data_IF_717295522509
#
_entry.id   IF_717295522509
#
_cell.length_a   1.000
_cell.length_b   1.000
_cell.length_c   1.000
_cell.angle_alpha   90.00
_cell.angle_beta   90.00
_cell.angle_gamma   90.00
#
_symmetry.space_group_name_H-M   'P 1'
#
loop_
_entity.id
_entity.type
_entity.pdbx_description
1 polymer ?
#
# COMPACT_ATOMS: atom_id res chain seq x y z
N UNK A 1 -51.58 -62.52 -5.55
CA UNK A 1 -50.66 -62.77 -5.87
C UNK A 1 -50.29 -60.60 -5.28
N UNK A 2 -49.19 -60.89 -4.45
CA UNK A 2 -48.64 -59.68 -3.79
C UNK A 2 -47.18 -58.39 -4.80
N UNK A 3 -48.15 -57.75 -4.69
CA UNK A 3 -47.29 -56.76 -5.32
C UNK A 3 -45.97 -55.85 -4.29
N UNK A 4 -46.44 -55.98 -2.93
CA UNK A 4 -45.91 -55.64 -1.93
C UNK A 4 -46.06 -53.86 -2.00
N UNK A 5 -45.10 -53.31 -1.47
CA UNK A 5 -44.89 -51.71 -1.26
C UNK A 5 -44.88 -51.03 -2.47
N UNK A 6 -45.75 -50.35 -2.55
CA UNK A 6 -44.95 -49.56 -4.42
C UNK A 6 -45.46 -48.27 -3.94
N UNK A 7 -44.30 -47.30 -4.46
CA UNK A 7 -44.65 -45.63 -4.11
C UNK A 7 -45.89 -45.29 -4.70
N UNK A 8 -46.49 -44.36 -4.62
CA UNK A 8 -47.68 -43.71 -4.99
C UNK A 8 -46.88 -42.96 -6.38
N UNK A 9 -47.76 -43.09 -7.57
CA UNK A 9 -47.60 -43.45 -8.90
C UNK A 9 -46.35 -43.61 -9.95
N UNK A 10 -45.64 -44.79 -9.04
CA UNK A 10 -45.05 -45.86 -9.23
C UNK A 10 -45.36 -46.90 -9.79
N UNK A 11 -44.72 -48.06 -10.79
CA UNK A 11 -45.74 -48.93 -11.09
C UNK A 11 -44.46 -50.46 -10.94
N UNK A 12 -45.44 -51.63 -9.92
CA UNK A 12 -44.68 -52.98 -10.45
C UNK A 12 -45.90 -54.09 -10.93
N UNK A 13 -44.97 -54.64 -12.10
CA UNK A 13 -44.77 -55.53 -13.03
C UNK A 13 -45.22 -57.16 -12.40
N UNK A 14 -46.01 -58.27 -12.54
CA UNK A 14 -45.96 -59.13 -12.78
C UNK A 14 -46.33 -59.69 -13.09
N UNK A 15 -45.42 -61.15 -13.63
CA UNK A 15 -46.21 -61.84 -14.56
C UNK A 15 -47.22 -62.86 -14.50
N UNK A 16 -48.32 -63.04 -15.00
CA UNK A 16 -49.17 -63.98 -14.59
C UNK A 16 -49.29 -64.87 -15.87
N UNK A 17 -49.36 -66.85 -15.92
CA UNK A 17 -49.58 -67.08 -16.33
C UNK A 17 -50.79 -68.43 -16.40
N UNK A 18 -52.13 -67.87 -17.54
CA UNK A 18 -53.20 -68.51 -17.24
C UNK A 18 -53.11 -69.77 -18.23
N UNK A 19 -53.73 -70.85 -17.56
CA UNK A 19 -53.14 -71.96 -18.60
C UNK A 19 -54.74 -72.61 -18.16
N UNK A 20 -55.15 -73.09 -19.15
CA UNK A 20 -56.69 -74.15 -19.66
C UNK A 20 -56.04 -75.81 -19.28
N UNK A 21 -56.02 -76.03 -18.06
CA UNK A 21 -56.11 -77.59 -17.71
C UNK A 21 -57.14 -78.13 -17.82
N UNK A 22 -58.94 -78.01 -18.44
CA UNK A 22 -59.79 -78.43 -18.63
C UNK A 22 -58.92 -79.04 -20.61
N UNK A 23 -60.78 -79.54 -20.80
CA UNK A 23 -60.74 -80.89 -21.82
C UNK A 23 -61.39 -80.23 -23.03
N UNK A 24 -62.22 -78.53 -22.67
CA UNK A 24 -62.83 -78.08 -23.66
C UNK A 24 -62.16 -76.69 -23.64
N UNK A 25 -62.23 -75.97 -25.06
CA UNK A 25 -61.93 -74.50 -25.13
C UNK A 25 -62.29 -73.80 -24.01
N UNK A 26 -61.75 -72.96 -23.15
CA UNK A 26 -61.89 -71.90 -22.47
C UNK A 26 -62.33 -69.89 -23.35
N UNK A 27 -62.81 -70.20 -23.72
CA UNK A 27 -63.34 -68.66 -23.99
C UNK A 27 -63.07 -67.60 -23.20
N UNK A 28 -62.92 -66.38 -23.42
CA UNK A 28 -63.06 -65.65 -22.26
C UNK A 28 -63.56 -64.67 -22.97
N UNK A 29 -65.18 -63.87 -21.73
CA UNK A 29 -66.14 -63.30 -22.11
C UNK A 29 -65.96 -62.30 -21.52
N UNK A 30 -65.30 -62.32 -20.24
CA UNK A 30 -64.93 -60.55 -19.79
C UNK A 30 -63.88 -61.06 -18.96
N UNK A 31 -63.67 -60.07 -18.64
CA UNK A 31 -62.50 -59.62 -17.97
C UNK A 31 -62.48 -57.94 -16.41
N UNK A 32 -62.47 -58.72 -15.61
CA UNK A 32 -62.62 -57.15 -14.21
C UNK A 32 -61.04 -57.00 -13.70
N UNK A 33 -60.68 -55.88 -13.50
CA UNK A 33 -59.61 -55.05 -13.11
C UNK A 33 -60.24 -54.18 -11.55
N UNK A 34 -59.78 -54.68 -10.61
CA UNK A 34 -59.75 -53.70 -9.55
C UNK A 34 -58.73 -52.52 -9.69
N UNK A 35 -59.15 -51.22 -8.80
CA UNK A 35 -58.38 -50.15 -9.06
C UNK A 35 -57.17 -50.20 -8.92
N UNK A 36 -56.46 -49.62 -9.37
CA UNK A 36 -54.65 -49.63 -8.84
C UNK A 36 -54.04 -50.46 -9.82
N UNK A 37 -54.66 -51.59 -10.43
CA UNK A 37 -54.18 -52.65 -11.73
C UNK A 37 -54.72 -52.49 -12.85
N UNK A 38 -53.62 -52.64 -13.88
CA UNK A 38 -53.85 -52.74 -15.18
C UNK A 38 -53.35 -54.11 -15.85
N UNK A 39 -53.79 -54.70 -17.04
CA UNK A 39 -53.26 -55.42 -17.77
C UNK A 39 -52.13 -55.45 -18.88
N UNK A 40 -50.55 -55.74 -18.97
CA UNK A 40 -50.05 -55.51 -19.85
C UNK A 40 -49.40 -56.53 -20.65
N UNK A 41 -49.21 -56.67 -22.00
CA UNK A 41 -48.49 -57.77 -23.03
C UNK A 41 -49.83 -58.62 -23.47
N UNK A 42 -50.97 -58.39 -23.46
CA UNK A 42 -51.31 -58.98 -24.50
C UNK A 42 -52.46 -57.95 -25.68
N UNK A 43 -51.96 -57.76 -26.83
CA UNK A 43 -52.09 -57.07 -28.10
C UNK A 43 -53.39 -56.57 -28.38
N UNK A 44 -54.15 -57.56 -27.92
CA UNK A 44 -55.69 -57.59 -28.33
C UNK A 44 -56.69 -57.57 -26.73
N UNK A 45 -56.06 -57.80 -25.66
CA UNK A 45 -57.00 -57.99 -24.91
C UNK A 45 -57.17 -59.08 -24.39
N UNK A 46 -57.39 -59.60 -23.39
CA UNK A 46 -57.62 -60.90 -23.04
C UNK A 46 -59.62 -61.60 -23.16
N UNK A 47 -60.42 -60.64 -23.28
CA UNK A 47 -61.50 -60.41 -23.88
C UNK A 47 -61.68 -61.03 -25.34
N UNK A 48 -62.50 -62.11 -25.62
CA UNK A 48 -62.34 -63.21 -27.05
C UNK A 48 -61.56 -63.91 -27.17
N UNK A 49 -60.79 -64.02 -26.31
CA UNK A 49 -59.72 -64.91 -26.69
C UNK A 49 -59.74 -66.28 -26.22
N UNK A 50 -59.43 -66.82 -26.92
CA UNK A 50 -59.38 -68.80 -26.94
C UNK A 50 -58.52 -69.52 -25.91
N UNK A 51 -58.66 -69.83 -25.47
CA UNK A 51 -57.49 -70.80 -24.46
C UNK A 51 -57.79 -72.29 -24.95
N UNK A 52 -57.15 -72.45 -26.07
CA UNK A 52 -57.15 -74.15 -26.32
C UNK A 52 -56.88 -74.84 -24.80
N UNK A 53 -57.24 -76.37 -24.74
CA UNK A 53 -57.31 -77.39 -23.89
C UNK A 53 -55.49 -77.43 -24.17
N UNK A 54 -54.66 -77.82 -22.90
CA UNK A 54 -53.64 -77.59 -22.32
C UNK A 54 -52.36 -76.09 -22.62
N UNK A 55 -53.31 -75.37 -23.46
CA UNK A 55 -52.28 -74.27 -23.66
C UNK A 55 -52.59 -72.97 -22.69
N UNK A 56 -51.43 -71.94 -22.63
CA UNK A 56 -51.30 -70.83 -21.80
C UNK A 56 -51.23 -69.56 -22.11
N UNK A 57 -51.96 -68.31 -21.81
CA UNK A 57 -51.94 -67.22 -22.07
C UNK A 57 -51.23 -66.68 -20.82
N UNK A 58 -49.94 -65.41 -21.85
CA UNK A 58 -49.13 -65.07 -20.83
C UNK A 58 -49.16 -63.62 -20.76
N UNK A 59 -48.98 -63.01 -19.30
CA UNK A 59 -49.53 -61.51 -19.48
C UNK A 59 -48.97 -60.71 -18.12
N UNK A 60 -48.73 -59.38 -17.95
CA UNK A 60 -48.38 -58.90 -16.36
C UNK A 60 -49.59 -58.25 -16.02
N UNK A 61 -49.84 -58.56 -14.79
CA UNK A 61 -50.93 -57.29 -14.07
C UNK A 61 -49.82 -56.15 -13.42
N UNK A 62 -49.98 -55.17 -13.64
CA UNK A 62 -49.32 -53.92 -13.22
C UNK A 62 -49.90 -53.44 -12.02
N UNK A 63 -49.33 -53.08 -10.96
CA UNK A 63 -50.14 -52.05 -10.03
C UNK A 63 -49.51 -50.93 -9.80
N UNK A 64 -50.24 -49.96 -10.02
CA UNK A 64 -49.92 -48.30 -9.66
C UNK A 64 -50.86 -47.56 -8.91
N UNK A 65 -50.04 -47.96 -7.22
CA UNK A 65 -50.62 -47.24 -6.89
C UNK A 65 -50.83 -45.88 -6.70
N UNK A 66 -52.28 -44.65 -6.58
CA UNK A 66 -52.64 -43.77 -6.56
C UNK A 66 -52.76 -42.88 -5.59
N UNK A 67 -52.73 -43.87 -4.51
CA UNK A 67 -52.85 -43.27 -2.63
C UNK A 67 -52.44 -44.11 -2.32
N UNK A 68 -51.44 -43.58 -0.90
CA UNK A 68 -51.22 -44.13 0.64
C UNK A 68 -52.28 -45.56 0.53
N UNK A 69 -52.09 -46.70 1.25
CA UNK A 69 -52.70 -47.92 1.68
C UNK A 69 -52.68 -49.08 0.94
N UNK A 70 -53.48 -50.09 1.35
CA UNK A 70 -53.71 -51.43 0.71
C UNK A 70 -54.76 -50.86 -0.60
N UNK A 71 -54.12 -51.95 -1.84
CA UNK A 71 -55.20 -51.88 -2.05
C UNK A 71 -55.26 -53.10 -2.60
N UNK A 72 -56.63 -54.03 -1.96
CA UNK A 72 -57.02 -55.46 -2.30
C UNK A 72 -58.12 -55.42 -3.42
N UNK A 73 -58.16 -56.39 -3.88
CA UNK A 73 -58.68 -56.84 -5.15
C UNK A 73 -59.07 -58.12 -5.34
N UNK A 74 -59.92 -58.59 -7.05
CA UNK A 74 -59.92 -59.77 -7.24
C UNK A 74 -59.53 -58.94 -8.59
N UNK A 75 -58.68 -59.93 -9.60
CA UNK A 75 -58.54 -59.96 -11.26
C UNK A 75 -59.66 -61.21 -11.53
N UNK A 76 -60.88 -61.01 -11.97
CA UNK A 76 -61.65 -61.77 -12.47
C UNK A 76 -61.82 -61.95 -13.88
N UNK A 77 -61.63 -63.38 -14.38
CA UNK A 77 -61.21 -63.69 -15.84
C UNK A 77 -62.71 -64.43 -15.78
N UNK A 78 -64.05 -64.28 -16.32
CA UNK A 78 -64.68 -64.87 -16.73
C UNK A 78 -65.03 -65.56 -17.91
N UNK A 79 -65.44 -66.68 -18.15
CA UNK A 79 -65.72 -67.53 -19.17
C UNK A 79 -67.14 -68.48 -19.28
N UNK A 80 -67.15 -68.78 -20.35
CA UNK A 80 -68.43 -69.75 -20.21
C UNK A 80 -68.60 -70.95 -19.41
N UNK A 81 -67.59 -71.54 -19.30
CA UNK A 81 -67.32 -72.92 -17.96
C UNK A 81 -67.07 -72.59 -16.39
N UNK A 82 -67.23 -70.93 -16.26
CA UNK A 82 -67.13 -70.76 -14.95
C UNK A 82 -65.94 -69.64 -14.95
N UNK A 83 -66.05 -68.73 -13.73
CA UNK A 83 -65.11 -67.80 -13.84
C UNK A 83 -63.35 -68.19 -13.10
N UNK A 84 -62.46 -67.41 -13.64
CA UNK A 84 -61.30 -67.90 -12.86
C UNK A 84 -60.45 -66.63 -11.87
N UNK A 85 -60.75 -66.37 -10.86
CA UNK A 85 -60.25 -65.44 -9.65
C UNK A 85 -58.97 -65.42 -9.44
N UNK A 86 -58.26 -64.33 -9.53
CA UNK A 86 -56.60 -64.02 -8.74
C UNK A 86 -57.03 -62.69 -7.42
N UNK A 87 -56.70 -63.42 -6.31
CA UNK A 87 -56.92 -62.37 -5.76
C UNK A 87 -55.42 -61.27 -5.98
N UNK A 88 -55.57 -59.84 -5.89
CA UNK A 88 -54.21 -59.41 -6.01
C UNK A 88 -54.00 -58.60 -4.46
N UNK A 89 -53.12 -58.44 -4.19
CA UNK A 89 -52.69 -56.79 -3.21
C UNK A 89 -51.39 -56.46 -3.22
N UNK A 90 -51.20 -55.26 -3.07
CA UNK A 90 -50.59 -54.51 -3.07
C UNK A 90 -50.76 -52.96 -2.03
N UNK A 91 -49.47 -52.42 -1.54
CA UNK A 91 -49.71 -50.91 -0.73
C UNK A 91 -49.43 -49.86 -1.28
N UNK A 92 -49.84 -48.78 -1.29
CA UNK A 92 -49.39 -47.91 -1.72
C UNK A 92 -48.68 -47.00 -0.57
N UNK A 93 -47.32 -46.64 -0.59
CA UNK A 93 -46.48 -46.11 0.10
C UNK A 93 -45.76 -44.41 -0.36
N UNK A 94 -45.76 -43.55 0.80
CA UNK A 94 -45.05 -42.33 0.45
C UNK A 94 -43.92 -42.50 -0.80
N UNK A 95 -43.64 -41.39 -1.62
CA UNK A 95 -42.53 -42.06 -2.15
C UNK A 95 -41.60 -40.70 -1.32
N UNK A 96 -40.52 -41.57 -0.81
CA UNK A 96 -39.44 -41.07 -0.24
C UNK A 96 -38.31 -40.50 -1.36
N UNK A 97 -38.77 -38.64 -1.46
CA UNK A 97 -37.08 -38.40 -2.34
C UNK A 97 -36.53 -37.50 -1.12
N UNK A 98 -35.41 -37.23 -0.95
CA UNK A 98 -34.76 -35.63 -0.79
C UNK A 98 -34.83 -34.45 -1.34
N UNK A 99 -35.10 -33.34 -1.05
CA UNK A 99 -35.19 -32.03 -1.78
C UNK A 99 -34.42 -31.07 -1.05
N UNK A 100 -33.13 -31.10 -1.44
CA UNK A 100 -32.08 -29.76 -0.89
C UNK A 100 -32.20 -29.06 -1.73
N UNK A 101 -31.91 -27.99 -0.79
CA UNK A 101 -31.37 -26.38 -1.49
C UNK A 101 -30.42 -25.97 -0.72
N UNK A 102 -29.59 -24.42 -1.19
CA UNK A 102 -28.70 -24.12 -0.43
C UNK A 102 -28.87 -22.74 -0.24
N UNK A 103 -28.85 -22.19 0.48
CA UNK A 103 -28.51 -20.22 0.65
C UNK A 103 -27.71 -19.75 1.51
N UNK A 104 -26.96 -18.47 1.25
CA UNK A 104 -26.71 -18.42 -0.16
C UNK A 104 -26.04 -19.30 -0.77
N UNK A 105 -26.54 -19.05 -2.55
CA UNK A 105 -25.66 -19.35 -3.35
C UNK A 105 -24.65 -18.79 -4.12
N UNK A 106 -23.90 -17.85 -3.19
CA UNK A 106 -23.14 -17.63 -3.26
C UNK A 106 -22.32 -17.11 -2.39
N UNK A 107 -20.78 -16.80 -1.97
CA UNK A 107 -20.27 -16.16 -0.72
C UNK A 107 -19.29 -15.27 -1.37
N UNK A 108 -19.29 -13.79 -0.77
CA UNK A 108 -17.91 -13.23 -1.06
C UNK A 108 -17.34 -13.05 -0.07
N UNK A 109 -16.22 -13.87 0.38
CA UNK A 109 -15.27 -13.44 1.46
C UNK A 109 -14.19 -12.01 1.42
N UNK A 110 -14.63 -11.27 0.60
CA UNK A 110 -13.61 -9.81 0.45
C UNK A 110 -12.40 -9.58 0.24
N UNK A 111 -11.70 -8.73 0.84
CA UNK A 111 -9.92 -9.05 1.30
C UNK A 111 -9.58 -9.43 1.99
N UNK A 112 -8.62 -10.64 2.20
CA UNK A 112 -8.46 -11.07 3.61
C UNK A 112 -6.63 -11.05 3.01
N UNK A 113 -6.22 -10.98 4.29
CA UNK A 113 -4.35 -10.65 4.29
C UNK A 113 -3.79 -12.05 3.98
N UNK A 114 -2.86 -11.92 3.29
CA UNK A 114 -2.00 -13.26 3.25
C UNK A 114 -1.74 -14.18 4.37
N UNK A 115 -1.90 -15.05 4.27
CA UNK A 115 -1.45 -16.06 6.17
C UNK A 115 -2.84 -16.19 6.36
N UNK A 116 -3.55 -15.26 6.90
CA UNK A 116 -4.92 -15.32 7.37
C UNK A 116 -6.19 -15.99 6.69
N UNK A 117 -7.02 -16.19 7.49
CA UNK A 117 -8.28 -17.06 6.90
C UNK A 117 -9.81 -16.13 7.34
N UNK A 118 -10.56 -15.99 6.73
CA UNK A 118 -12.12 -15.63 6.61
C UNK A 118 -13.11 -16.92 6.59
N UNK A 119 -14.13 -17.08 7.34
CA UNK A 119 -15.26 -18.06 7.23
C UNK A 119 -16.43 -17.15 6.69
N UNK A 120 -17.07 -18.47 6.44
CA UNK A 120 -18.65 -17.87 5.84
C UNK A 120 -19.59 -19.72 6.41
N UNK A 121 -20.69 -18.87 6.34
CA UNK A 121 -21.74 -20.31 6.63
C UNK A 121 -22.82 -20.34 5.72
N UNK A 122 -22.90 -21.21 4.84
CA UNK A 122 -24.15 -21.91 4.12
C UNK A 122 -24.97 -22.44 4.42
N UNK A 123 -26.65 -22.42 4.61
CA UNK A 123 -27.48 -23.27 4.70
C UNK A 123 -27.91 -24.26 4.15
N UNK A 124 -28.20 -25.86 4.22
CA UNK A 124 -28.56 -26.62 3.23
C UNK A 124 -30.12 -26.43 3.86
N UNK A 125 -31.02 -27.15 3.54
CA UNK A 125 -32.07 -27.66 3.77
C UNK A 125 -32.76 -28.46 3.10
N UNK A 126 -33.65 -28.87 3.59
CA UNK A 126 -34.17 -30.21 2.93
C UNK A 126 -35.94 -29.87 3.21
N UNK A 127 -36.66 -30.02 2.16
CA UNK A 127 -38.15 -29.83 1.63
C UNK A 127 -38.78 -31.30 1.86
N UNK A 128 -38.04 -32.43 1.11
CA UNK A 128 -38.17 -33.43 0.60
C UNK A 128 -39.12 -34.37 1.88
N UNK A 129 -39.20 -35.51 1.10
CA UNK A 129 -40.27 -36.35 2.17
C UNK A 129 -39.03 -37.58 2.67
N UNK A 130 -37.85 -37.53 2.55
CA UNK A 130 -36.51 -38.63 2.78
C UNK A 130 -35.16 -37.59 3.59
N UNK A 131 -35.13 -38.17 4.12
CA UNK A 131 -33.07 -37.47 4.34
C UNK A 131 -32.33 -37.71 3.33
N UNK A 132 -31.68 -36.35 3.24
CA UNK A 132 -30.80 -35.68 2.12
C UNK A 132 -29.33 -36.23 2.82
N UNK A 133 -28.48 -37.05 1.73
CA UNK A 133 -27.04 -37.19 2.23
C UNK A 133 -26.22 -36.12 1.45
N UNK A 134 -25.57 -35.59 1.58
CA UNK A 134 -24.07 -34.54 1.28
C UNK A 134 -23.15 -35.91 1.53
N UNK A 135 -22.37 -36.30 0.42
CA UNK A 135 -21.52 -37.75 0.46
C UNK A 135 -20.03 -36.85 0.58
N UNK A 136 -19.90 -35.57 -0.27
CA UNK A 136 -18.65 -35.51 -0.08
C UNK A 136 -18.69 -34.01 -0.92
N UNK A 137 -17.44 -33.05 -1.26
CA UNK A 137 -17.33 -32.27 -1.41
C UNK A 137 -16.30 -31.98 -2.90
N UNK A 138 -16.58 -31.38 -3.82
CA UNK A 138 -15.52 -30.50 -4.78
C UNK A 138 -15.22 -29.38 -5.21
N UNK A 139 -14.50 -28.69 -5.17
CA UNK A 139 -14.42 -27.36 -5.95
C UNK A 139 -14.12 -27.38 -7.36
N UNK A 140 -14.70 -27.02 -8.41
CA UNK A 140 -14.33 -26.27 -9.61
C UNK A 140 -14.21 -25.22 -9.56
N UNK A 141 -13.16 -24.93 -10.05
CA UNK A 141 -12.38 -23.69 -10.94
C UNK A 141 -13.28 -23.15 -11.39
N UNK A 142 -13.10 -21.72 -11.89
CA UNK A 142 -13.64 -20.74 -13.10
C UNK A 142 -12.48 -20.81 -13.93
N UNK A 143 -10.88 -20.93 -13.16
CA UNK A 143 -9.87 -20.51 -13.80
C UNK A 143 -9.00 -21.70 -13.66
N UNK A 144 -7.28 -20.94 -13.50
CA UNK A 144 -6.15 -22.68 -13.74
C UNK A 144 -5.85 -23.02 -12.51
N UNK A 145 -6.44 -22.63 -11.37
CA UNK A 145 -5.71 -22.94 -10.03
C UNK A 145 -5.91 -24.10 -8.68
N UNK A 146 -6.57 -25.17 -9.66
CA UNK A 146 -6.81 -26.30 -9.00
C UNK A 146 -5.97 -27.29 -8.49
N UNK A 147 -5.50 -26.80 -7.14
CA UNK A 147 -4.90 -28.01 -7.05
C UNK A 147 -4.75 -28.54 -5.33
N UNK A 148 -4.24 -29.63 -4.78
CA UNK A 148 -4.17 -29.37 -3.56
C UNK A 148 -3.88 -28.23 -2.22
N UNK A 149 -3.42 -27.39 -2.48
CA UNK A 149 -3.52 -26.06 -2.08
C UNK A 149 -4.32 -25.08 -2.52
N UNK A 150 -5.75 -25.34 -3.07
CA UNK A 150 -6.75 -24.49 -3.29
C UNK A 150 -6.55 -23.70 -2.09
N UNK A 151 -7.24 -22.33 -2.40
CA UNK A 151 -7.80 -21.47 -1.23
C UNK A 151 -8.84 -21.25 -0.51
N UNK A 152 -9.95 -22.10 -1.02
CA UNK A 152 -10.82 -22.34 -0.87
C UNK A 152 -11.21 -23.80 -0.22
N UNK A 153 -12.00 -24.13 0.60
CA UNK A 153 -12.02 -24.84 1.59
C UNK A 153 -13.71 -25.16 2.54
N UNK A 154 -14.12 -26.39 2.26
CA UNK A 154 -15.45 -26.79 3.08
C UNK A 154 -14.88 -27.36 4.66
N UNK A 155 -14.97 -26.41 5.36
CA UNK A 155 -15.18 -26.77 6.73
C UNK A 155 -15.84 -28.00 7.60
N UNK A 156 -16.64 -27.87 7.02
CA UNK A 156 -17.59 -28.94 7.61
C UNK A 156 -17.29 -30.63 7.25
N UNK A 157 -17.15 -31.23 8.30
CA UNK A 157 -16.96 -32.58 7.66
C UNK A 157 -17.95 -33.58 7.41
N UNK A 158 -17.49 -34.62 6.23
CA UNK A 158 -18.58 -35.13 5.15
C UNK A 158 -18.82 -36.30 5.98
N UNK A 159 -19.27 -36.99 5.56
CA UNK A 159 -20.62 -36.93 5.25
C UNK A 159 -21.61 -36.22 5.78
N UNK A 160 -22.62 -35.07 5.74
CA UNK A 160 -23.71 -35.42 6.15
C UNK A 160 -24.99 -35.30 6.05
N UNK A 161 -26.06 -35.33 6.72
CA UNK A 161 -27.71 -35.59 6.68
C UNK A 161 -28.06 -34.45 6.90
N UNK A 162 -29.10 -33.98 6.24
CA UNK A 162 -30.32 -33.39 6.23
C UNK A 162 -31.92 -33.93 6.73
N UNK A 163 -32.08 -33.65 7.74
CA UNK A 163 -33.14 -34.70 8.19
C UNK A 163 -34.75 -34.21 7.76
N UNK A 164 -35.75 -34.61 7.28
CA UNK A 164 -36.90 -34.17 6.41
C UNK A 164 -37.29 -32.75 7.70
N UNK A 165 -37.55 -31.57 6.74
CA UNK A 165 -37.61 -30.20 7.09
C UNK A 165 -36.66 -29.73 8.49
N UNK A 166 -35.40 -29.88 8.09
CA UNK A 166 -34.52 -29.94 9.06
C UNK A 166 -33.80 -28.64 8.09
N UNK A 167 -32.66 -27.88 8.23
CA UNK A 167 -31.74 -27.08 8.12
C UNK A 167 -30.56 -27.08 8.30
N UNK A 168 -29.23 -27.60 7.96
CA UNK A 168 -28.00 -27.53 8.77
C UNK A 168 -26.78 -26.67 7.78
N UNK A 169 -25.67 -26.27 8.66
CA UNK A 169 -25.02 -25.18 8.23
C UNK A 169 -23.69 -26.21 7.53
N UNK A 170 -23.17 -25.52 6.77
CA UNK A 170 -21.64 -25.36 6.21
C UNK A 170 -20.81 -24.70 6.07
N UNK A 171 -20.10 -24.86 6.87
CA UNK A 171 -18.87 -23.76 7.20
C UNK A 171 -17.97 -23.76 5.76
N UNK A 172 -17.64 -22.54 5.22
CA UNK A 172 -16.53 -22.57 3.77
C UNK A 172 -15.82 -21.47 4.80
N UNK A 173 -14.06 -21.69 4.15
CA UNK A 173 -13.22 -21.11 4.58
C UNK A 173 -12.62 -20.49 3.20
N UNK A 174 -11.99 -18.83 3.44
CA UNK A 174 -11.45 -18.56 2.45
C UNK A 174 -9.81 -18.16 3.15
N UNK A 175 -8.63 -19.18 2.53
CA UNK A 175 -6.78 -18.85 2.99
C UNK A 175 -6.49 -18.29 1.96
N UNK A 176 -6.13 -16.58 1.66
CA UNK A 176 -5.36 -16.86 0.14
C UNK A 176 -3.80 -16.87 0.71
N UNK A 177 -3.00 -16.90 -0.42
CA UNK A 177 -1.38 -17.38 -0.83
C UNK A 177 -1.01 -16.23 -1.63
N UNK A 178 -1.52 -15.67 -1.94
CA UNK A 178 -1.36 -15.00 -3.51
C UNK A 178 -2.08 -13.41 -3.41
N UNK A 179 -1.36 -12.19 -3.75
CA UNK A 179 -1.94 -10.95 -4.10
C UNK A 179 -3.04 -11.13 -4.79
N UNK A 180 -4.34 -11.71 -4.97
CA UNK A 180 -5.04 -11.87 -6.70
C UNK A 180 -6.53 -11.86 -6.09
N UNK A 181 -7.47 -11.79 -7.02
CA UNK A 181 -8.78 -11.90 -6.80
C UNK A 181 -9.12 -13.34 -7.64
N UNK A 182 -9.72 -14.24 -6.64
CA UNK A 182 -9.86 -15.45 -6.96
C UNK A 182 -11.38 -15.84 -7.23
N UNK A 183 -11.94 -16.79 -7.53
CA UNK A 183 -13.28 -16.87 -7.82
C UNK A 183 -13.71 -18.28 -8.15
N UNK A 184 -14.09 -19.67 -7.71
CA UNK A 184 -14.57 -20.87 -7.48
C UNK A 184 -15.88 -20.92 -7.31
N UNK A 185 -16.17 -22.37 -7.43
CA UNK A 185 -17.49 -22.83 -7.25
C UNK A 185 -17.29 -24.58 -6.33
N UNK A 186 -18.03 -23.90 -5.06
CA UNK A 186 -18.12 -25.39 -3.97
C UNK A 186 -19.27 -26.22 -4.72
N UNK A 187 -19.03 -27.67 -5.21
CA UNK A 187 -19.46 -28.47 -5.50
C UNK A 187 -20.09 -29.76 -4.68
N UNK A 188 -21.31 -29.59 -3.90
CA UNK A 188 -21.37 -30.51 -3.07
C UNK A 188 -22.45 -31.84 -3.66
N UNK A 189 -22.00 -32.73 -3.48
CA UNK A 189 -22.77 -33.88 -4.17
C UNK A 189 -23.80 -35.17 -2.93
N UNK A 190 -24.47 -34.69 -3.08
CA UNK A 190 -25.50 -35.13 -2.67
C UNK A 190 -25.77 -37.01 -3.52
N UNK A 191 -26.03 -37.62 -2.62
CA UNK A 191 -25.98 -39.19 -3.26
C UNK A 191 -27.01 -39.62 -3.98
N UNK A 192 -28.11 -39.08 -4.22
CA UNK A 192 -29.30 -39.52 -4.60
C UNK A 192 -30.18 -38.03 -4.49
N UNK A 193 -29.24 -36.76 -5.54
CA UNK A 193 -30.12 -35.43 -5.78
C UNK A 193 -28.74 -35.22 -6.34
N UNK A 194 -29.08 -34.30 -7.52
CA UNK A 194 -28.57 -32.91 -8.29
C UNK A 194 -27.42 -32.36 -7.40
N UNK A 195 -26.28 -32.06 -7.54
CA UNK A 195 -25.20 -31.83 -6.89
C UNK A 195 -26.09 -29.93 -6.60
N UNK A 196 -25.62 -29.58 -4.93
CA UNK A 196 -25.73 -28.09 -4.76
C UNK A 196 -24.60 -27.05 -4.99
N UNK A 197 -24.70 -26.48 -5.86
CA UNK A 197 -23.02 -25.08 -6.59
C UNK A 197 -23.85 -24.01 -5.62
N UNK A 198 -22.41 -23.61 -4.94
CA UNK A 198 -21.82 -22.68 -4.17
C UNK A 198 -20.90 -21.53 -4.83
N UNK A 199 -21.10 -20.44 -5.64
CA UNK A 199 -20.47 -19.37 -6.18
C UNK A 199 -19.24 -19.21 -4.96
N UNK A 200 -18.31 -18.79 -4.72
CA UNK A 200 -17.15 -18.41 -3.54
C UNK A 200 -16.33 -17.46 -4.44
N UNK A 201 -16.13 -16.12 -3.83
CA UNK A 201 -15.00 -15.09 -4.19
C UNK A 201 -14.54 -14.81 -3.34
N UNK A 202 -13.40 -14.13 -3.22
CA UNK A 202 -12.36 -13.45 -2.06
C UNK A 202 -11.26 -12.82 -2.92
N UNK A 203 -10.99 -11.95 -2.34
CA UNK A 203 -8.92 -11.26 -2.53
C UNK A 203 -8.28 -10.85 -1.27
N UNK A 204 -7.30 -11.83 -1.82
CA UNK A 204 -5.63 -11.91 -1.32
C UNK A 204 -5.04 -10.59 -0.88
N UNK A 205 -4.68 -9.99 0.12
CA UNK A 205 -4.22 -8.83 -0.26
C UNK A 205 -2.72 -8.85 0.79
N UNK A 206 -2.19 -8.05 0.60
CA UNK A 206 -0.93 -7.98 1.26
C UNK A 206 -1.36 -6.41 2.37
N UNK A 207 -1.23 -6.54 3.68
CA UNK A 207 -1.51 -5.39 4.47
C UNK A 207 0.27 -4.91 4.59
N UNK A 208 -0.04 -3.68 4.06
CA UNK A 208 1.12 -2.84 4.01
C UNK A 208 1.49 -2.39 5.48
N UNK A 209 2.83 -2.32 5.96
CA UNK A 209 3.01 -1.64 7.32
C UNK A 209 3.81 0.09 6.89
N UNK A 210 4.25 0.36 8.05
CA UNK A 210 4.29 1.49 7.87
C UNK A 210 5.95 1.87 8.02
N UNK A 211 6.36 3.10 7.81
CA UNK A 211 7.95 3.30 8.14
C UNK A 211 8.04 4.09 8.79
N UNK A 212 9.45 3.79 9.67
CA UNK A 212 9.79 4.78 10.53
C UNK A 212 11.41 4.56 10.32
N UNK A 213 11.95 5.91 10.49
CA UNK A 213 12.96 6.96 10.20
C UNK A 213 13.86 6.63 11.57
N UNK A 214 15.09 6.59 12.07
CA UNK A 214 15.94 6.78 13.13
C UNK A 214 17.25 6.96 12.58
N UNK A 215 17.41 8.48 12.94
CA UNK A 215 17.03 8.91 14.27
C UNK A 215 15.83 9.95 13.51
N UNK A 216 14.95 10.82 14.24
CA UNK A 216 13.57 11.50 13.86
C UNK A 216 14.19 13.20 13.81
N UNK A 217 15.20 13.43 14.15
CA UNK A 217 15.91 14.49 14.50
C UNK A 217 17.67 14.19 14.27
N UNK A 218 18.19 14.97 12.80
CA UNK A 218 19.89 14.72 12.31
C UNK A 218 19.87 16.14 12.73
N UNK A 219 21.32 16.59 13.92
CA UNK A 219 21.95 17.77 13.90
C UNK A 219 23.34 17.48 13.47
N UNK A 220 23.60 18.74 13.01
CA UNK A 220 25.22 18.46 12.43
C UNK A 220 26.23 19.42 12.71
N UNK A 221 25.50 19.93 14.22
CA UNK A 221 26.14 20.75 15.06
C UNK A 221 26.40 21.84 14.15
N UNK A 222 27.74 22.60 14.49
CA UNK A 222 28.69 23.74 13.71
C UNK A 222 29.53 22.91 12.77
N UNK A 223 28.68 23.56 11.09
CA UNK A 223 29.70 23.12 9.99
C UNK A 223 30.52 24.63 9.65
N UNK A 224 31.84 24.78 9.05
CA UNK A 224 32.07 26.07 8.46
C UNK A 224 31.90 26.23 7.52
N UNK A 225 31.75 27.02 6.93
CA UNK A 225 31.23 27.14 5.01
C UNK A 225 31.86 26.83 4.59
N UNK A 226 31.63 26.86 2.94
CA UNK A 226 32.26 25.84 2.49
C UNK A 226 32.86 24.59 2.40
N UNK A 227 32.61 24.08 4.07
CA UNK A 227 33.00 22.35 4.11
C UNK A 227 31.68 21.29 4.10
N UNK A 228 31.59 20.18 3.94
CA UNK A 228 30.46 19.83 3.87
C UNK A 228 30.11 18.81 5.02
N UNK A 229 29.00 18.34 5.40
CA UNK A 229 29.01 17.65 6.74
C UNK A 229 27.87 16.47 6.26
N UNK A 230 27.77 15.42 6.56
CA UNK A 230 26.95 14.20 6.19
C UNK A 230 26.69 13.26 6.98
N UNK A 231 25.26 13.00 7.45
CA UNK A 231 24.69 11.99 8.16
C UNK A 231 23.68 11.32 7.62
N UNK A 232 23.42 10.09 8.56
CA UNK A 232 23.22 9.32 8.04
C UNK A 232 21.63 8.77 8.97
N UNK A 233 20.34 8.29 7.90
CA UNK A 233 18.97 8.16 8.44
C UNK A 233 18.50 6.90 8.31
N UNK A 234 18.13 6.10 8.91
CA UNK A 234 18.02 4.56 8.62
C UNK A 234 16.43 4.59 8.79
N UNK A 235 15.86 3.81 7.73
CA UNK A 235 14.08 4.13 7.70
C UNK A 235 13.86 2.56 7.70
N UNK A 236 13.37 1.57 8.37
CA UNK A 236 12.89 0.71 8.86
C UNK A 236 11.24 0.47 8.04
N UNK A 237 10.70 -0.84 7.33
CA UNK A 237 9.11 -1.25 7.62
C UNK A 237 8.43 -1.58 8.55
N UNK A 238 7.93 -1.55 9.26
CA UNK A 238 7.17 -2.27 10.49
C UNK A 238 5.59 -2.42 10.32
N UNK A 239 5.19 -3.80 10.51
CA UNK A 239 4.25 -4.37 10.90
C UNK A 239 3.42 -4.42 9.41
N UNK A 240 4.24 -4.63 8.39
CA UNK A 240 3.98 -5.13 7.25
C UNK A 240 4.82 -4.41 6.10
N UNK A 241 5.00 -5.07 4.76
CA UNK A 241 6.14 -4.39 3.68
C UNK A 241 5.49 -3.30 3.57
N UNK A 242 6.34 -2.45 2.91
CA UNK A 242 6.29 -0.95 2.33
C UNK A 242 7.12 -0.71 1.43
N UNK A 243 6.97 0.17 0.55
CA UNK A 243 7.41 0.69 -0.55
C UNK A 243 8.05 2.31 -0.33
N UNK A 244 8.90 2.58 -0.10
CA UNK A 244 9.65 3.50 -0.01
C UNK A 244 9.53 4.25 -1.46
N UNK A 245 9.32 5.75 -1.92
CA UNK A 245 8.89 6.25 -3.12
C UNK A 245 9.60 7.00 -4.14
N UNK A 246 10.58 7.80 -2.53
CA UNK A 246 11.20 9.03 -2.40
C UNK A 246 11.66 9.62 -1.25
N UNK A 247 12.48 10.18 -1.16
CA UNK A 247 12.64 11.49 -0.05
C UNK A 247 13.04 12.87 -0.60
N UNK A 248 12.59 13.89 -0.28
CA UNK A 248 13.02 14.97 -0.59
C UNK A 248 13.87 16.20 0.89
N UNK A 249 14.20 17.41 0.70
CA UNK A 249 14.62 18.09 1.64
C UNK A 249 13.83 19.25 1.57
N UNK A 250 13.48 19.88 2.47
CA UNK A 250 12.58 21.75 2.42
C UNK A 250 13.38 22.37 3.53
N UNK A 251 13.80 23.52 3.38
CA UNK A 251 14.51 24.61 4.20
C UNK A 251 15.52 24.62 4.19
N UNK A 252 16.03 25.49 5.44
CA UNK A 252 17.70 25.37 5.62
C UNK A 252 17.99 26.31 4.54
N UNK A 253 17.62 26.97 3.83
CA UNK A 253 18.19 28.10 2.39
C UNK A 253 18.32 27.02 1.35
N UNK A 254 18.60 25.63 1.56
CA UNK A 254 18.70 24.78 0.43
C UNK A 254 19.74 23.86 0.80
N UNK A 255 20.56 24.69 1.85
CA UNK A 255 22.05 23.89 2.38
C UNK A 255 21.51 22.20 2.86
N UNK A 256 20.49 22.04 2.97
CA UNK A 256 20.10 20.42 3.31
C UNK A 256 20.27 19.68 1.59
N UNK A 257 21.10 18.75 1.33
CA UNK A 257 20.86 18.21 -0.32
C UNK A 257 21.12 16.81 0.39
N UNK A 258 20.25 16.00 -0.69
CA UNK A 258 20.00 14.35 -0.93
C UNK A 258 20.95 14.22 -2.02
N UNK A 259 22.62 13.23 -1.46
CA UNK A 259 23.53 13.64 -2.89
C UNK A 259 23.20 12.22 -3.27
N UNK A 260 22.27 11.00 -3.20
CA UNK A 260 21.35 10.06 -3.81
C UNK A 260 20.16 9.72 -3.29
N UNK A 261 19.00 11.03 -3.36
CA UNK A 261 17.59 10.46 -2.80
C UNK A 261 17.03 9.55 -3.46
N UNK A 262 16.82 8.53 -2.65
CA UNK A 262 16.16 6.92 -2.59
C UNK A 262 15.33 6.95 -3.82
N UNK A 263 15.22 5.46 -4.65
CA UNK A 263 15.16 5.21 -5.43
C UNK A 263 13.67 4.43 -4.93
N UNK A 264 12.70 4.10 -5.98
CA UNK A 264 11.58 3.34 -5.40
C UNK A 264 12.00 1.94 -4.97
N UNK A 265 11.77 1.68 -3.73
CA UNK A 265 12.73 0.52 -3.14
C UNK A 265 11.28 -0.45 -2.15
N UNK A 266 10.82 -1.59 -2.39
CA UNK A 266 10.16 -2.39 -1.40
C UNK A 266 10.90 -3.03 -0.66
N UNK A 267 10.64 -2.76 0.92
CA UNK A 267 11.25 -3.19 1.88
C UNK A 267 9.83 -4.61 2.27
N UNK A 268 10.69 -5.46 2.82
CA UNK A 268 10.05 -6.12 3.77
C UNK A 268 10.08 -5.97 5.30
N UNK A 269 9.12 -6.74 6.09
CA UNK A 269 8.90 -6.31 7.33
C UNK A 269 9.99 -6.32 8.16
N UNK A 270 10.69 -5.45 8.52
CA UNK A 270 11.78 -5.40 9.29
C UNK A 270 12.88 -5.49 8.59
N UNK A 271 13.02 -4.89 7.20
CA UNK A 271 13.83 -4.24 6.29
C UNK A 271 14.25 -3.17 6.49
N UNK A 272 15.31 -2.88 5.97
CA UNK A 272 15.86 -1.26 6.88
C UNK A 272 16.53 -1.06 5.34
N UNK A 273 16.87 0.88 5.25
CA UNK A 273 17.45 1.38 4.27
C UNK A 273 17.85 2.35 4.68
N UNK A 274 19.33 3.35 4.21
CA UNK A 274 19.68 4.12 4.83
C UNK A 274 19.69 5.39 3.69
N UNK A 275 19.39 6.78 3.77
CA UNK A 275 19.39 7.60 3.48
C UNK A 275 20.68 8.54 3.95
N UNK A 276 21.52 8.99 3.22
CA UNK A 276 22.29 10.32 3.29
C UNK A 276 22.04 11.88 3.28
N UNK A 277 22.21 12.45 4.08
CA UNK A 277 21.75 14.12 4.28
C UNK A 277 22.92 14.49 4.41
N UNK A 278 23.27 15.67 3.16
CA UNK A 278 24.63 16.29 3.27
C UNK A 278 24.25 17.65 3.71
N UNK A 279 24.81 18.42 4.72
CA UNK A 279 24.32 19.66 5.10
C UNK A 279 26.28 20.44 4.14
N UNK A 280 25.30 21.69 3.61
CA UNK A 280 26.61 22.44 2.48
C UNK A 280 26.27 23.42 3.31
N UNK A 281 26.64 24.07 4.38
CA UNK A 281 26.83 25.67 4.90
C UNK A 281 27.39 26.87 4.16
N UNK A 282 26.78 27.50 3.18
CA UNK A 282 26.51 28.71 2.97
C UNK A 282 26.04 29.78 3.41
N UNK A 283 26.22 31.07 3.02
CA UNK A 283 25.77 32.36 3.20
C UNK A 283 26.70 32.99 4.86
N UNK A 284 25.90 33.84 5.27
CA UNK A 284 26.08 34.48 6.84
C UNK A 284 26.19 33.42 7.95
N UNK A 285 27.19 33.73 8.95
CA UNK A 285 26.79 32.70 10.04
C UNK A 285 25.35 32.38 11.15
N UNK A 286 24.69 31.59 10.77
CA UNK A 286 23.26 31.44 11.35
C UNK A 286 22.72 30.09 11.92
N UNK A 287 21.87 30.01 12.17
CA UNK A 287 21.58 28.38 12.30
C UNK A 287 20.38 27.94 11.22
N UNK A 288 20.29 27.46 11.10
CA UNK A 288 19.49 26.36 9.73
C UNK A 288 18.89 25.15 10.19
N UNK A 289 17.69 25.54 9.64
CA UNK A 289 16.32 24.23 10.21
C UNK A 289 15.70 23.88 8.91
N UNK A 290 15.70 22.64 8.48
CA UNK A 290 14.91 21.72 7.52
C UNK A 290 14.48 20.59 7.90
N UNK A 291 13.62 19.41 6.65
CA UNK A 291 13.11 18.86 6.90
C UNK A 291 13.26 17.63 5.76
N UNK A 292 13.82 16.60 6.42
CA UNK A 292 13.79 15.41 5.54
C UNK A 292 12.31 14.71 5.19
N UNK A 293 11.82 14.79 4.32
CA UNK A 293 10.63 14.17 4.08
C UNK A 293 10.78 12.90 3.04
N UNK A 294 10.66 11.32 4.09
CA UNK A 294 10.56 10.38 3.05
C UNK A 294 8.90 10.17 2.83
N UNK A 295 8.84 9.65 1.10
CA UNK A 295 7.56 9.10 1.15
C UNK A 295 7.31 7.62 0.62
N UNK A 296 6.19 7.48 1.06
CA UNK A 296 6.05 5.94 1.20
C UNK A 296 4.61 5.54 1.10
N UNK A 297 4.78 4.14 0.51
CA UNK A 297 3.07 3.06 0.81
C UNK A 297 2.93 2.63 1.58
N UNK A 298 1.98 3.20 2.71
CA UNK A 298 1.82 2.05 3.88
C UNK A 298 0.80 1.93 4.06
N UNK A 299 0.12 1.04 5.32
CA UNK A 299 -1.18 0.55 5.07
C UNK A 299 -2.15 0.91 5.69
N UNK A 300 -2.01 2.63 4.93
CA UNK A 300 -3.02 3.33 4.59
C UNK A 300 -3.38 4.18 4.13
N UNK A 301 -2.62 3.77 2.57
CA UNK A 301 -2.00 4.03 1.61
C UNK A 301 -1.32 5.40 1.31
N UNK A 302 -0.68 6.35 0.61
CA UNK A 302 0.25 7.22 0.31
C UNK A 302 1.00 8.09 1.81
N UNK A 303 1.88 7.81 2.46
CA UNK A 303 2.20 8.91 3.10
C UNK A 303 3.32 9.11 3.43
N UNK A 304 4.39 9.75 4.45
CA UNK A 304 5.05 10.51 4.65
C UNK A 304 6.01 10.27 6.11
N UNK A 305 7.11 9.93 6.31
CA UNK A 305 7.65 10.27 7.67
C UNK A 305 9.17 11.42 7.50
N UNK A 306 8.82 12.50 8.52
CA UNK A 306 9.45 13.46 8.28
C UNK A 306 10.73 13.55 9.50
N UNK A 307 11.82 13.78 9.18
CA UNK A 307 12.83 13.86 9.89
C UNK A 307 13.33 15.35 9.97
N UNK A 308 13.56 15.92 11.27
CA UNK A 308 13.81 17.15 11.27
C UNK A 308 15.53 17.36 11.29
N UNK A 309 15.83 18.51 10.53
CA UNK A 309 17.19 18.53 10.12
C UNK A 309 17.26 19.82 10.64
N UNK A 310 18.90 20.16 11.63
CA UNK A 310 19.15 21.46 12.48
C UNK A 310 20.64 21.47 11.59
N UNK A 311 21.61 22.85 11.39
CA UNK A 311 22.89 23.11 11.19
C UNK A 311 22.74 24.16 12.03
N UNK A 312 24.05 24.64 12.34
CA UNK A 312 24.65 25.61 12.41
C UNK A 312 26.32 26.12 11.28
N UNK A 313 26.02 27.19 10.93
CA UNK A 313 26.86 27.84 9.67
C UNK A 313 27.50 28.41 10.41
N UNK A 314 29.14 28.59 10.67
CA UNK A 314 30.29 29.18 11.20
C UNK A 314 30.97 29.69 10.33
N UNK A 315 31.93 31.02 10.16
CA UNK A 315 32.68 31.11 9.71
C UNK A 315 34.12 30.26 9.43
N UNK A 316 34.68 30.21 8.38
CA UNK A 316 36.08 29.29 8.82
C UNK A 316 37.19 30.40 9.02
N UNK A 317 37.51 29.29 10.36
CA UNK A 317 39.09 29.56 11.05
C UNK A 317 39.60 31.26 9.87
N UNK A 318 40.30 32.73 10.99
CA UNK A 318 40.90 33.40 10.18
C UNK A 318 42.15 32.31 9.65
N UNK A 319 42.91 31.67 10.51
CA UNK A 319 44.23 30.81 10.09
C UNK A 319 43.67 30.10 8.80
N UNK A 320 42.50 29.83 8.06
CA UNK A 320 42.34 29.28 6.84
C UNK A 320 41.85 29.99 5.44
N UNK A 321 41.92 31.66 6.21
CA UNK A 321 41.61 32.33 4.83
C UNK A 321 42.82 33.02 4.05
N UNK A 322 42.86 33.58 3.30
CA UNK A 322 43.19 34.18 2.10
C UNK A 322 43.46 35.23 2.66
N UNK A 323 42.65 35.97 2.23
CA UNK A 323 42.25 37.36 3.24
C UNK A 323 41.08 37.27 4.58
N UNK A 324 41.23 38.08 5.35
CA UNK A 324 40.22 38.31 6.68
C UNK A 324 40.69 39.90 7.14
N UNK A 325 39.71 40.70 7.03
CA UNK A 325 39.80 41.80 7.60
C UNK A 325 38.82 42.48 8.73
N UNK A 326 39.24 42.65 9.86
CA UNK A 326 38.88 42.96 11.14
C UNK A 326 38.30 44.16 11.38
N UNK A 327 36.92 45.06 11.25
CA UNK A 327 36.81 46.30 11.59
C UNK A 327 36.28 46.63 13.08
N UNK A 328 36.73 47.05 14.00
CA UNK A 328 36.09 47.23 15.17
C UNK A 328 36.10 48.90 15.24
N UNK A 329 35.30 49.68 16.43
CA UNK A 329 34.89 51.03 16.23
C UNK A 329 34.73 51.41 17.97
N UNK A 330 34.82 52.77 18.64
CA UNK A 330 34.80 52.86 19.59
C UNK A 330 33.61 53.60 20.47
N UNK A 331 32.72 54.04 19.44
CA UNK A 331 31.66 54.42 19.94
C UNK A 331 30.57 53.52 19.70
N UNK A 332 29.68 53.65 20.51
CA UNK A 332 28.35 52.62 20.92
C UNK A 332 27.35 53.10 19.75
N UNK A 333 26.35 51.90 19.14
CA UNK A 333 25.58 53.19 18.22
C UNK A 333 25.81 53.73 17.49
N UNK A 334 26.64 53.59 16.33
CA UNK A 334 27.14 53.81 15.41
C UNK A 334 27.33 52.92 14.38
N UNK A 335 26.93 53.37 13.24
CA UNK A 335 26.80 51.96 11.92
C UNK A 335 28.10 52.39 11.19
N UNK A 336 28.85 51.49 11.11
CA UNK A 336 30.29 51.43 10.17
C UNK A 336 30.61 50.31 9.44
N UNK A 337 30.48 50.40 8.65
CA UNK A 337 30.52 49.35 7.06
C UNK A 337 32.10 49.28 6.89
N UNK A 338 32.29 47.94 6.85
CA UNK A 338 33.83 47.50 5.92
C UNK A 338 33.19 46.89 4.80
N UNK A 339 34.31 47.66 4.22
CA UNK A 339 34.03 47.39 2.76
C UNK A 339 35.28 46.30 2.02
N UNK A 340 35.11 44.88 1.41
CA UNK A 340 36.10 44.37 0.74
C UNK A 340 35.88 44.90 -0.88
N UNK A 341 36.54 45.38 -1.45
CA UNK A 341 36.22 45.33 -3.05
C UNK A 341 37.38 44.36 -3.80
N UNK A 342 36.67 43.50 -4.60
CA UNK A 342 37.96 42.54 -5.27
C UNK A 342 38.42 43.00 -6.62
N UNK A 343 39.10 42.26 -7.48
CA UNK A 343 40.17 42.89 -8.19
C UNK A 343 39.06 43.47 -9.20
N UNK A 344 39.24 45.00 -9.69
CA UNK A 344 39.09 45.29 -11.13
C UNK A 344 37.21 45.75 -10.12
N UNK A 345 36.76 45.34 -9.15
CA UNK A 345 35.89 46.40 -8.69
C UNK A 345 36.08 48.05 -8.18
N UNK A 346 34.76 48.40 -7.92
CA UNK A 346 34.87 50.09 -7.35
C UNK A 346 33.97 49.72 -6.02
N UNK A 347 34.45 50.64 -5.42
CA UNK A 347 33.18 51.12 -3.64
C UNK A 347 31.99 50.93 -4.24
N UNK A 348 30.74 50.43 -3.38
CA UNK A 348 30.07 50.61 -3.48
C UNK A 348 29.43 49.60 -5.05
N UNK A 349 29.91 49.18 -6.02
CA UNK A 349 29.30 48.75 -7.02
C UNK A 349 29.55 47.15 -6.84
N UNK A 350 28.75 46.34 -6.52
CA UNK A 350 28.34 45.13 -6.69
C UNK A 350 27.95 44.64 -8.11
N UNK A 351 28.75 43.20 -8.53
CA UNK A 351 29.01 42.42 -7.30
C UNK A 351 30.92 42.27 -6.35
N UNK A 352 31.51 43.22 -6.86
CA UNK A 352 32.45 43.37 -6.68
C UNK A 352 33.28 43.80 -5.70
N UNK A 353 32.14 44.22 -4.88
CA UNK A 353 32.29 44.99 -3.33
C UNK A 353 31.06 44.15 -2.38
N UNK A 354 32.34 43.68 -1.34
CA UNK A 354 31.53 43.09 -0.59
C UNK A 354 31.42 43.71 1.03
N UNK A 355 29.95 44.12 1.20
CA UNK A 355 29.39 45.03 2.14
C UNK A 355 27.97 44.72 2.85
N UNK A 356 27.61 45.32 3.74
CA UNK A 356 26.36 45.10 4.20
C UNK A 356 25.00 44.37 3.50
N UNK A 357 25.07 45.62 2.06
CA UNK A 357 23.80 45.19 1.21
C UNK A 357 24.58 44.02 0.02
N UNK A 358 25.62 43.63 0.15
CA UNK A 358 26.02 42.30 -0.79
C UNK A 358 26.95 41.72 0.40
N UNK A 359 26.64 41.13 1.42
CA UNK A 359 27.21 40.44 2.36
C UNK A 359 27.61 38.80 2.02
N UNK A 360 27.26 38.22 0.85
CA UNK A 360 27.66 37.02 0.32
C UNK A 360 28.29 36.96 -1.21
N UNK A 361 28.75 38.42 -2.16
CA UNK A 361 28.43 38.07 -3.08
C UNK A 361 29.54 36.90 -3.96
N UNK A 362 29.17 36.79 -5.27
CA UNK A 362 29.48 35.62 -6.18
C UNK A 362 30.42 36.39 -6.95
N UNK A 363 31.73 36.00 -6.44
CA UNK A 363 33.08 35.84 -6.40
C UNK A 363 33.93 35.03 -7.23
N UNK A 364 34.54 34.87 -8.44
CA UNK A 364 35.35 33.95 -9.39
C UNK A 364 34.65 33.53 -10.03
N UNK A 365 34.36 31.50 -9.36
CA UNK A 365 33.40 30.44 -10.13
C UNK A 365 32.51 30.44 -9.55
N UNK A 366 31.34 30.64 -10.39
CA UNK A 366 30.07 30.66 -10.28
C UNK A 366 29.59 29.06 -9.09
N UNK A 367 28.86 29.51 -7.99
CA UNK A 367 28.65 28.70 -7.29
C UNK A 367 29.84 27.79 -6.31
N UNK A 368 30.77 27.99 -6.39
CA UNK A 368 31.94 27.98 -5.49
C UNK A 368 31.62 29.05 -4.28
N UNK A 369 31.75 28.11 -3.16
CA UNK A 369 31.52 29.52 -2.07
C UNK A 369 32.91 29.75 -1.32
N UNK A 370 33.87 28.86 -1.60
CA UNK A 370 35.38 29.41 -1.43
C UNK A 370 36.38 30.41 -1.45
N UNK A 371 35.91 30.98 -2.86
CA UNK A 371 36.07 32.24 -3.53
C UNK A 371 35.01 33.53 -2.87
N UNK A 372 34.15 33.16 -2.91
CA UNK A 372 33.37 34.42 -2.26
C UNK A 372 33.41 35.27 -1.08
N UNK A 373 33.75 36.35 -0.74
CA UNK A 373 33.61 37.22 0.24
C UNK A 373 32.68 37.02 1.18
N UNK A 374 32.22 36.90 2.26
CA UNK A 374 31.06 37.26 3.20
C UNK A 374 31.78 38.51 4.28
N UNK A 375 30.65 38.70 4.53
CA UNK A 375 30.55 39.62 5.80
C UNK A 375 29.93 38.37 7.63
N UNK A 376 30.50 38.42 7.66
CA UNK A 376 29.82 37.46 8.93
C UNK A 376 29.25 38.00 9.38
N UNK A 377 29.24 39.17 9.73
CA UNK A 377 28.30 40.42 10.79
C UNK A 377 28.51 41.32 10.57
N UNK A 378 26.88 42.19 10.23
CA UNK A 378 26.77 43.24 10.02
C UNK A 378 26.14 43.90 10.97
N UNK A 379 26.82 44.82 12.17
CA UNK A 379 26.95 45.57 13.05
C UNK A 379 25.82 47.03 13.29
N UNK A 380 25.03 47.22 12.90
CA UNK A 380 24.52 48.43 12.93
C UNK A 380 24.30 49.36 14.03
N UNK A 381 24.69 48.82 15.68
CA UNK A 381 23.99 49.54 16.27
C UNK A 381 24.83 49.44 17.70
N UNK A 382 26.38 48.86 17.49
CA UNK A 382 27.40 48.19 18.36
C UNK A 382 28.18 48.73 18.35
N UNK A 383 29.58 48.09 18.97
CA UNK A 383 31.27 48.84 18.48
C UNK A 383 31.62 47.87 17.53
N UNK A 384 30.86 47.54 16.68
CA UNK A 384 31.61 46.40 15.99
C UNK A 384 31.76 44.80 16.53
N UNK A 385 32.76 43.45 16.20
CA UNK A 385 33.11 43.74 15.02
C UNK A 385 32.55 43.42 13.60
N UNK A 386 32.71 44.24 12.84
CA UNK A 386 32.77 43.79 11.44
C UNK A 386 33.44 42.93 11.00
N UNK A 387 33.73 41.47 10.07
CA UNK A 387 34.31 40.78 9.88
C UNK A 387 33.89 40.12 8.32
N UNK A 388 34.97 40.99 7.25
CA UNK A 388 35.18 39.80 5.95
C UNK A 388 35.88 39.04 5.61
N UNK A 389 35.91 38.27 5.24
CA UNK A 389 36.14 36.84 5.26
C UNK A 389 36.50 36.17 4.03
N UNK A 390 37.39 35.93 3.26
CA UNK A 390 37.39 35.28 1.82
C UNK A 390 38.46 34.09 2.09
N UNK A 391 37.95 32.81 1.71
CA UNK A 391 38.98 31.63 1.98
C UNK A 391 40.00 31.67 0.92
N UNK A 392 39.48 31.68 -0.40
CA UNK A 392 40.24 31.55 -1.86
C UNK A 392 40.65 32.67 -2.57
N UNK A 393 41.28 33.75 -2.40
CA UNK A 393 41.72 34.69 -3.09
C UNK A 393 42.10 34.41 -4.85
N UNK A 394 41.59 35.21 -5.27
CA UNK A 394 42.00 34.98 -7.13
C UNK A 394 43.61 36.43 -7.13
N UNK A 395 44.14 35.87 -8.17
CA UNK A 395 45.26 37.25 -8.19
C UNK A 395 44.59 38.40 -8.50
N UNK A 396 45.08 39.67 -8.03
CA UNK A 396 44.48 40.49 -8.71
C UNK A 396 44.57 41.79 -7.53
N UNK A 397 44.47 42.66 -7.72
CA UNK A 397 44.76 43.94 -6.54
C UNK A 397 43.19 44.17 -5.74
N UNK A 398 42.97 43.66 -4.31
CA UNK A 398 42.23 44.10 -3.53
C UNK A 398 42.09 45.63 -2.69
N UNK A 399 41.12 45.95 -2.66
CA UNK A 399 41.01 46.90 -1.39
C UNK A 399 39.87 47.21 -0.40
N UNK A 400 40.08 47.62 0.78
CA UNK A 400 39.92 47.92 2.03
C UNK A 400 39.71 49.20 2.13
N UNK A 401 38.24 49.45 2.32
CA UNK A 401 37.59 50.25 2.46
C UNK A 401 36.83 50.51 4.26
N UNK A 402 36.74 51.37 4.78
CA UNK A 402 35.71 51.82 6.09
C UNK A 402 34.95 52.93 5.57
N UNK A 403 33.65 52.75 5.50
CA UNK A 403 32.44 53.94 5.72
C UNK A 403 31.54 54.21 6.56
N UNK A 404 31.49 55.32 7.25
CA UNK A 404 30.95 55.97 8.25
C UNK A 404 29.50 56.29 7.65
N UNK A 405 28.74 54.68 7.76
CA UNK A 405 27.11 55.02 7.10
C UNK A 405 26.31 56.24 7.96
N UNK A 406 26.45 56.06 9.47
CA UNK A 406 25.53 56.64 10.18
C UNK A 406 25.91 56.70 11.33
N UNK A 407 25.87 57.99 12.22
CA UNK A 407 26.62 58.17 13.43
C UNK A 407 25.37 58.04 14.48
N UNK A 408 24.40 58.13 13.74
CA UNK A 408 22.88 57.97 15.27
C UNK A 408 23.05 58.94 15.41
N UNK A 409 23.69 60.45 15.54
CA UNK A 409 23.56 61.45 16.25
C UNK A 409 25.03 61.10 17.50
N UNK A 410 25.38 60.18 17.53
CA UNK A 410 26.60 60.21 18.35
C UNK A 410 27.84 60.49 17.96
N UNK A 411 28.17 60.91 16.84
CA UNK A 411 29.18 62.00 16.26
C UNK A 411 30.62 61.54 16.05
N UNK A 412 31.54 61.55 16.36
CA UNK A 412 32.99 61.06 15.76
C UNK A 412 33.43 59.48 16.05
N UNK A 413 33.79 58.82 15.38
CA UNK A 413 34.53 57.30 15.85
C UNK A 413 35.60 57.10 15.84
N UNK A 414 36.06 56.34 16.49
CA UNK A 414 37.30 55.94 16.02
C UNK A 414 37.77 54.52 15.84
N UNK A 415 38.23 53.99 14.63
CA UNK A 415 38.34 52.99 14.16
C UNK A 415 39.48 52.15 14.56
N UNK A 416 39.40 51.03 14.50
CA UNK A 416 40.74 50.11 14.16
C UNK A 416 40.55 48.62 13.19
N UNK A 417 41.35 48.52 12.00
CA UNK A 417 41.09 47.61 11.01
C UNK A 417 42.28 46.69 11.21
N UNK A 418 42.16 45.57 11.21
CA UNK A 418 42.90 44.35 11.34
C UNK A 418 42.66 43.90 10.07
N UNK A 419 44.11 43.55 9.61
CA UNK A 419 44.27 42.92 7.91
C UNK A 419 44.61 41.65 8.34
N UNK A 420 43.99 40.56 8.08
CA UNK A 420 45.07 39.39 8.19
C UNK A 420 45.08 38.54 6.52
N UNK A 421 46.64 38.20 6.36
CA UNK A 421 46.64 37.51 5.01
C UNK A 421 47.25 36.00 5.00
N UNK A 422 46.72 34.96 4.28
CA UNK A 422 46.88 33.17 4.81
C UNK A 422 46.98 33.23 6.65
N UNK A 423 46.02 33.59 7.22
CA UNK A 423 45.37 33.58 8.70
C UNK A 423 46.76 34.33 9.38
N UNK A 424 47.92 35.07 8.66
CA UNK A 424 49.02 35.80 9.72
C UNK A 424 48.56 37.52 9.81
N UNK A 425 48.24 37.91 10.91
CA UNK A 425 48.32 39.07 10.82
C UNK A 425 49.33 40.13 10.51
N UNK A 426 49.26 40.90 9.64
CA UNK A 426 49.89 41.53 8.74
C UNK A 426 50.04 42.78 8.76
N UNK A 427 48.32 43.76 9.37
CA UNK A 427 48.54 45.07 9.29
C UNK A 427 47.42 45.51 10.77
N UNK A 428 47.70 46.09 11.29
CA UNK A 428 46.38 47.14 12.41
C UNK A 428 46.41 48.51 11.58
N UNK A 429 45.60 48.64 11.49
CA UNK A 429 45.47 50.48 10.88
C UNK A 429 44.26 50.85 11.96
N UNK A 430 45.25 52.39 12.48
CA UNK A 430 43.65 53.09 13.25
C UNK A 430 43.71 54.41 12.39
N UNK A 431 42.49 54.79 12.51
CA UNK A 431 41.76 56.09 12.39
C UNK A 431 41.10 57.23 13.61
N UNK A 432 41.63 57.96 13.57
CA UNK A 432 40.72 58.54 14.86
C UNK A 432 39.81 59.26 14.20
N UNK A 433 38.79 59.88 15.33
CA UNK A 433 37.55 61.23 14.29
C UNK A 433 36.67 60.56 12.89
N UNK A 434 36.75 59.35 13.02
CA UNK A 434 35.87 59.61 11.71
C UNK A 434 34.25 60.18 11.74
N UNK A 435 34.10 60.79 11.19
CA UNK A 435 32.73 61.36 10.94
C UNK A 435 31.93 60.54 9.91
N UNK A 436 30.27 61.20 9.89
CA UNK A 436 29.25 60.46 9.33
C UNK A 436 29.67 60.91 7.50
N UNK A 437 29.65 59.92 6.79
CA UNK A 437 29.85 60.08 5.23
C UNK A 437 31.38 60.11 4.86
N UNK A 438 32.09 59.87 5.88
CA UNK A 438 33.47 59.63 5.65
C UNK A 438 33.92 57.91 4.76
N UNK A 439 34.23 58.18 4.07
CA UNK A 439 35.35 56.62 3.21
C UNK A 439 36.78 56.91 3.36
N UNK A 440 37.05 56.00 4.18
CA UNK A 440 38.31 55.14 4.30
C UNK A 440 38.95 54.23 3.79
N UNK A 441 40.10 54.82 2.81
CA UNK A 441 40.85 53.93 2.03
C UNK A 441 41.80 53.43 3.22
N UNK A 442 41.49 52.45 3.66
CA UNK A 442 42.79 52.18 4.68
C UNK A 442 44.14 51.28 3.68
N UNK A 443 43.79 50.72 2.61
CA UNK A 443 45.11 50.35 1.77
C UNK A 443 44.36 49.01 0.38
N UNK A 444 45.59 48.83 0.20
CA UNK A 444 45.49 47.13 -0.97
C UNK A 444 45.98 46.25 -0.58
N UNK A 445 45.48 45.47 -1.39
CA UNK A 445 45.86 43.62 -0.94
C UNK A 445 46.58 43.15 -2.45
N UNK A 446 47.33 43.02 -2.87
CA UNK A 446 48.14 42.54 -3.90
C UNK A 446 47.90 40.81 -3.92
N UNK A 447 47.19 40.63 -4.64
CA UNK A 447 47.29 39.26 -4.09
C UNK A 447 48.22 38.40 -5.43
N UNK A 448 48.89 37.49 -5.29
CA UNK A 448 49.85 36.87 -6.17
C UNK A 448 50.14 35.41 -6.00
N UNK A 449 49.97 34.50 -7.10
CA UNK A 449 49.90 33.12 -6.84
C UNK A 449 50.10 32.42 -5.44
N UNK A 450 48.63 33.00 -4.51
CA UNK A 450 48.78 32.25 -3.49
C UNK A 450 49.27 32.85 -2.18
N UNK A 451 49.79 34.66 -2.16
CA UNK A 451 50.58 34.84 -1.32
C UNK A 451 49.81 36.26 -1.84
N UNK A 452 49.65 36.94 -0.55
CA UNK A 452 48.89 38.44 -0.72
C UNK A 452 50.62 39.69 0.48
N UNK A 453 50.20 40.56 -0.25
CA UNK A 453 51.16 41.88 0.16
C UNK A 453 49.71 42.97 0.35
N UNK A 454 49.94 43.48 1.58
CA UNK A 454 48.99 44.72 2.21
C UNK A 454 49.76 46.05 1.90
N UNK A 455 49.57 46.90 1.57
CA UNK A 455 50.19 48.57 1.01
C UNK A 455 48.93 49.40 1.67
N UNK A 456 49.65 49.93 3.00
CA UNK A 456 48.88 51.14 3.11
C UNK A 456 48.54 51.69 2.15
N UNK A 457 47.67 52.98 1.96
CA UNK A 457 47.36 54.20 1.20
C UNK A 457 46.49 55.46 2.40
N UNK A 458 46.07 55.21 2.75
CA UNK A 458 45.20 55.57 3.77
C UNK A 458 44.69 57.35 3.74
N UNK A 459 44.05 57.42 2.35
CA UNK A 459 43.09 58.36 2.12
C UNK A 459 41.97 58.60 2.16
N UNK A 460 41.15 59.59 2.24
CA UNK A 460 39.79 60.16 3.08
C UNK A 460 39.07 60.70 1.90
N UNK A 461 37.93 59.99 1.91
CA UNK A 461 36.61 60.68 0.32
C UNK A 461 35.46 60.74 1.08
N UNK A 462 34.29 61.28 0.69
CA UNK A 462 32.99 61.41 1.27
C UNK A 462 32.21 60.62 0.09
N UNK A 463 31.30 60.02 0.31
CA UNK A 463 30.22 59.08 -0.03
C UNK A 463 28.60 60.64 0.46
N UNK A 464 28.15 60.47 -0.90
CA UNK A 464 26.71 61.39 -0.19
C UNK A 464 25.31 60.69 -0.59
N UNK A 465 25.30 59.51 0.02
CA UNK A 465 24.28 58.39 0.15
C UNK A 465 23.74 57.88 1.30
N UNK A 466 24.25 58.72 2.51
CA UNK A 466 23.87 57.71 3.72
C UNK A 466 22.72 58.80 4.65
N UNK A 467 22.40 58.36 5.94
CA UNK A 467 21.84 58.84 7.16
C UNK A 467 22.21 59.64 7.78
N UNK A 468 23.14 61.00 7.41
CA UNK A 468 23.51 61.69 8.26
C UNK A 468 22.69 62.86 8.81
N UNK A 469 22.80 63.09 9.95
CA UNK A 469 21.28 64.16 10.37
C UNK A 469 22.12 65.27 11.17
#
# INVERSE_FOLDING_TARGET
MDFGEVPVDMSRALPVVFTNTGKLVFAIEGVTVPQGYTLRGVKDGLVGSEVQPGTSLEFEVVFLPNREGAFDGQLVVEGAEGDVVLDLHGVGVVRQVPVLTVSPISVDFGAVALGEEARATIQISNSGTAPGVIARSALRSTGTDIGPNDVFIVGTQLPLTVEIGASVTVDLVFRPNQEAVVSDVVVLHAADHQPLEIGVTGQGIVPLGDVLCTPSRVDFSRVERGSTKIETVTCEARGGPARVIGATTSGGAGMFVLPSPPNTTDLTNGQTMTIEVEFRPDGIPSTQQGTLTVQYNGGSGPATVDVVLNGEVIPPPVTETAISVTLEWTSNDTDVDLHLVGPGGAFFEPPMDCFFDNDTPDWGLMGDTTDNPFLDRDDVDGYGPEQVNLSVAASGQYQVYVHYWSDHNNGTTDTSVQIHINGQLVATRTRSRLYCSQVWLVGTIQWNNGAGTFTPVDSMSIAHLEQCL
#
